data_IF_974244290730
#
_entry.id   IF_974244290730
#
_cell.length_a   1.000
_cell.length_b   1.000
_cell.length_c   1.000
_cell.angle_alpha   90.00
_cell.angle_beta   90.00
_cell.angle_gamma   90.00
#
_symmetry.space_group_name_H-M   'P 1'
#
loop_
_entity.id
_entity.type
_entity.pdbx_description
1 polymer ?
#
# COMPACT_ATOMS: atom_id res chain seq x y z
N UNK A 1 -12.74 11.76 -27.97
CA UNK A 1 -13.97 11.57 -26.92
C UNK A 1 -13.99 10.92 -25.42
N UNK A 2 -12.97 11.65 -24.73
CA UNK A 2 -12.48 11.48 -23.20
C UNK A 2 -13.99 11.15 -22.57
N UNK A 3 -14.65 9.93 -22.41
CA UNK A 3 -15.69 9.77 -20.94
C UNK A 3 -14.96 9.67 -19.85
N UNK A 4 -15.18 10.95 -19.43
CA UNK A 4 -15.22 11.98 -18.24
C UNK A 4 -16.05 10.70 -17.04
N UNK A 5 -15.66 10.16 -15.94
CA UNK A 5 -16.85 9.70 -15.64
C UNK A 5 -16.30 10.69 -14.11
N UNK A 6 -17.61 11.14 -13.60
CA UNK A 6 -17.78 11.86 -12.07
C UNK A 6 -17.37 11.06 -11.41
N UNK A 7 -15.80 11.58 -10.47
CA UNK A 7 -15.66 10.74 -9.08
C UNK A 7 -13.74 10.18 -9.48
N UNK A 8 -13.79 10.13 -10.80
CA UNK A 8 -12.91 9.40 -11.03
C UNK A 8 -11.48 10.86 -11.15
N UNK A 9 -10.77 11.33 -9.97
CA UNK A 9 -10.02 12.41 -9.83
C UNK A 9 -8.98 11.69 -11.23
N UNK A 10 -8.69 13.06 -12.39
CA UNK A 10 -8.24 12.78 -13.41
C UNK A 10 -6.75 13.59 -12.57
N UNK A 11 -5.69 12.55 -12.14
CA UNK A 11 -4.68 12.98 -11.51
C UNK A 11 -3.84 12.95 -12.92
N UNK A 12 -3.40 14.28 -13.10
CA UNK A 12 -1.79 14.27 -14.11
C UNK A 12 -0.98 13.68 -13.95
N UNK A 13 -0.70 12.56 -14.61
CA UNK A 13 0.77 11.77 -14.09
C UNK A 13 1.57 12.06 -15.08
N UNK A 14 2.21 12.93 -14.86
CA UNK A 14 3.37 13.90 -15.94
C UNK A 14 4.68 14.27 -14.71
N UNK A 15 5.93 13.93 -14.62
CA UNK A 15 7.14 13.72 -14.18
C UNK A 15 7.60 14.05 -15.32
N UNK A 16 9.07 15.41 -15.14
CA UNK A 16 10.11 14.97 -15.90
C UNK A 16 11.60 14.81 -15.18
N UNK A 17 11.49 15.14 -13.82
CA UNK A 17 12.62 14.73 -12.88
C UNK A 17 12.39 13.87 -11.97
N UNK A 18 13.17 13.96 -10.93
CA UNK A 18 13.10 13.08 -9.63
C UNK A 18 11.99 14.12 -8.48
N UNK A 19 12.46 15.13 -8.73
CA UNK A 19 11.87 16.08 -7.69
C UNK A 19 10.61 16.16 -7.53
N UNK A 20 9.84 16.59 -9.58
CA UNK A 20 8.89 16.67 -9.83
C UNK A 20 7.63 15.08 -9.21
N UNK A 21 8.81 13.70 -9.59
CA UNK A 21 8.13 12.27 -9.36
C UNK A 21 7.83 12.71 -7.84
N UNK A 22 8.42 12.89 -6.56
CA UNK A 22 8.39 13.36 -5.18
C UNK A 22 7.13 13.92 -5.16
N UNK A 23 7.43 14.96 -5.57
CA UNK A 23 5.91 16.04 -5.47
C UNK A 23 4.41 15.37 -6.18
N UNK A 24 4.73 14.55 -7.51
CA UNK A 24 3.46 13.55 -7.77
C UNK A 24 3.38 12.24 -6.05
N UNK A 25 3.92 12.28 -5.98
CA UNK A 25 3.64 10.90 -4.69
C UNK A 25 3.14 12.03 -3.41
N UNK A 26 3.74 12.88 -3.49
CA UNK A 26 3.12 14.15 -2.57
C UNK A 26 1.45 13.99 -2.74
N UNK A 27 1.20 14.81 -3.84
CA UNK A 27 -0.08 15.30 -4.38
C UNK A 27 -1.21 13.72 -4.14
N UNK A 28 -0.84 12.49 -4.58
CA UNK A 28 -1.35 11.35 -4.30
C UNK A 28 -1.43 11.18 -2.85
N UNK A 29 -0.26 11.36 -1.99
CA UNK A 29 -0.66 11.08 -0.66
C UNK A 29 -1.88 12.05 -0.02
N UNK A 30 -2.04 13.43 -0.53
CA UNK A 30 -2.70 14.94 -0.46
C UNK A 30 -4.10 14.56 -1.10
N UNK A 31 -4.18 13.26 -1.71
CA UNK A 31 -5.76 13.24 -1.98
C UNK A 31 -5.78 11.56 -1.57
N UNK A 32 -5.41 11.29 -0.46
CA UNK A 32 -5.39 9.82 -0.18
C UNK A 32 -6.10 10.46 1.68
N UNK A 33 -7.32 9.31 2.02
CA UNK A 33 -7.46 9.57 3.11
C UNK A 33 -6.95 8.87 4.61
N UNK A 34 -5.31 8.62 4.32
CA UNK A 34 -4.64 7.91 5.07
C UNK A 34 -3.73 8.66 5.14
N UNK A 35 -2.87 8.47 6.05
CA UNK A 35 -1.28 9.32 6.60
C UNK A 35 -0.58 8.16 6.70
N UNK A 36 0.78 8.72 6.13
CA UNK A 36 1.96 7.89 6.37
C UNK A 36 2.27 6.90 7.03
N UNK A 37 1.99 7.21 8.37
CA UNK A 37 1.59 5.98 9.50
C UNK A 37 1.38 5.00 8.98
N UNK A 38 -0.36 5.46 8.73
CA UNK A 38 -1.55 4.19 8.37
C UNK A 38 -0.47 3.29 6.80
N UNK A 39 -0.46 4.06 6.16
CA UNK A 39 0.53 3.82 4.82
C UNK A 39 1.55 2.75 5.24
N UNK A 40 2.21 3.12 6.03
CA UNK A 40 3.28 2.24 6.89
C UNK A 40 3.24 0.72 7.34
N UNK A 41 1.40 0.60 7.95
CA UNK A 41 1.30 0.28 8.86
C UNK A 41 0.23 -1.23 7.47
N UNK A 42 -0.71 -0.69 6.72
CA UNK A 42 -1.22 -1.22 5.53
C UNK A 42 -0.51 -1.86 4.64
N UNK A 43 0.73 -1.42 4.30
CA UNK A 43 2.00 -2.42 3.75
C UNK A 43 2.93 -2.89 3.97
N UNK A 44 3.23 -2.59 5.34
CA UNK A 44 4.21 -3.54 6.24
C UNK A 44 5.76 -2.80 5.69
N UNK A 45 5.78 -1.35 4.93
CA UNK A 45 7.08 -1.14 4.61
C UNK A 45 7.54 -0.06 6.18
N UNK A 46 8.71 0.53 6.44
CA UNK A 46 9.75 0.88 6.98
C UNK A 46 8.55 2.05 7.23
N UNK A 47 8.42 2.89 8.75
CA UNK A 47 7.82 3.98 8.86
C UNK A 47 8.63 5.02 8.27
N UNK A 48 9.88 5.61 8.58
CA UNK A 48 10.56 6.19 7.74
C UNK A 48 10.67 6.12 6.67
N UNK A 49 10.70 5.43 5.68
CA UNK A 49 10.35 5.14 4.37
C UNK A 49 8.93 5.67 3.55
N UNK A 50 8.19 5.35 4.25
CA UNK A 50 6.42 5.79 3.50
C UNK A 50 6.71 7.79 3.92
N UNK A 51 7.75 8.23 5.10
CA UNK A 51 7.29 9.27 5.29
C UNK A 51 8.61 10.54 3.74
N UNK A 52 9.69 9.35 4.02
CA UNK A 52 10.87 10.04 2.92
C UNK A 52 10.45 9.58 1.58
N UNK A 53 9.40 8.59 1.14
CA UNK A 53 8.67 9.03 -0.65
C UNK A 53 8.20 10.20 -1.03
N UNK A 54 7.24 10.72 -0.65
CA UNK A 54 6.92 12.00 -0.89
C UNK A 54 7.41 13.20 -0.15
N UNK A 55 8.79 13.05 0.67
CA UNK A 55 9.60 13.99 0.68
C UNK A 55 10.39 14.65 -0.56
N UNK A 56 10.10 16.46 -0.78
CA UNK A 56 10.69 16.70 -1.93
C UNK A 56 12.19 17.45 -1.31
N UNK A 57 12.32 17.30 -0.64
CA UNK A 57 13.73 18.13 0.05
C UNK A 57 14.61 16.87 -0.43
N UNK A 58 14.49 15.75 -0.36
CA UNK A 58 15.50 14.65 -0.57
C UNK A 58 15.65 14.32 -2.37
N UNK A 59 17.28 14.96 -2.65
CA UNK A 59 17.28 14.75 -4.10
C UNK A 59 17.33 12.69 -4.58
N UNK A 60 16.96 12.73 -5.68
CA UNK A 60 17.05 11.49 -6.16
C UNK A 60 15.44 10.43 -6.57
N UNK A 61 15.69 9.80 -7.12
CA UNK A 61 14.78 8.99 -7.48
C UNK A 61 14.99 7.47 -5.97
N UNK A 62 13.53 7.05 -5.15
CA UNK A 62 13.41 6.01 -4.88
C UNK A 62 14.09 4.79 -5.19
N UNK A 63 14.64 3.75 -4.76
CA UNK A 63 15.78 3.39 -5.52
C UNK A 63 15.05 1.41 -5.30
N UNK A 64 14.09 1.59 -4.75
CA UNK A 64 12.91 0.49 -4.51
C UNK A 64 11.77 0.37 -5.32
N UNK A 65 11.68 -0.14 -6.59
CA UNK A 65 10.12 -0.04 -6.92
C UNK A 65 9.12 -0.59 -6.28
N UNK A 66 9.07 -1.48 -5.54
CA UNK A 66 8.17 -2.42 -4.81
C UNK A 66 7.51 -1.33 -4.06
N UNK A 67 9.07 -0.63 -3.62
CA UNK A 67 7.74 0.02 -1.76
C UNK A 67 6.93 1.14 -2.70
N UNK A 68 7.17 1.81 -3.87
CA UNK A 68 6.87 2.64 -4.36
C UNK A 68 5.73 2.59 -5.13
N UNK A 69 5.24 1.01 -5.75
CA UNK A 69 4.04 0.64 -5.84
C UNK A 69 2.97 0.23 -4.76
N UNK A 70 3.63 -0.30 -3.47
CA UNK A 70 2.95 -0.56 -2.06
C UNK A 70 2.44 0.60 -2.15
N UNK A 71 2.95 1.67 -2.22
CA UNK A 71 2.97 2.75 -1.40
C UNK A 71 1.76 3.76 -1.81
N UNK A 72 1.44 3.56 -3.37
CA UNK A 72 0.25 4.10 -4.41
C UNK A 72 -0.85 3.25 -4.20
N UNK A 73 -0.59 2.24 -4.14
CA UNK A 73 -1.59 1.02 -3.84
C UNK A 73 -2.18 1.23 -3.11
N UNK A 74 -1.33 1.85 -1.39
CA UNK A 74 -2.11 1.94 -0.23
C UNK A 74 -2.71 2.96 -0.24
N UNK A 75 -2.45 4.37 -1.07
CA UNK A 75 -3.08 5.32 -1.26
C UNK A 75 -4.85 5.42 -1.99
N UNK A 76 -4.89 4.44 -2.69
CA UNK A 76 -6.25 4.02 -3.03
C UNK A 76 -6.03 3.95 -4.82
N UNK A 77 -5.05 3.99 -5.06
CA UNK A 77 -4.80 3.97 -6.89
C UNK A 77 -5.26 3.24 -7.21
N UNK A 78 -5.69 3.15 -8.15
CA UNK A 78 -6.65 1.72 -9.01
C UNK A 78 -5.38 0.89 -9.98
N UNK A 79 -5.15 -0.50 -10.47
CA UNK A 79 -4.18 -0.70 -10.74
C UNK A 79 -3.73 -0.12 -11.86
N UNK A 80 -4.48 0.35 -12.81
CA UNK A 80 -4.44 1.08 -14.61
C UNK A 80 -3.10 2.30 -13.88
N UNK A 81 -3.61 3.01 -12.95
CA UNK A 81 -3.07 4.23 -12.17
C UNK A 81 -1.74 4.11 -11.66
N UNK A 82 -1.82 2.93 -11.15
CA UNK A 82 -0.48 2.56 -10.71
C UNK A 82 0.63 1.32 -11.53
N UNK A 83 0.43 1.33 -12.76
CA UNK A 83 0.94 1.07 -13.78
C UNK A 83 1.83 1.95 -14.59
N UNK A 84 0.87 3.21 -14.55
CA UNK A 84 1.09 4.46 -14.97
C UNK A 84 2.35 4.61 -14.12
N UNK A 85 1.98 5.14 -13.00
CA UNK A 85 2.95 5.86 -11.93
C UNK A 85 4.39 4.88 -11.98
N UNK A 86 4.35 3.59 -12.05
CA UNK A 86 5.35 2.80 -11.97
C UNK A 86 6.29 2.68 -13.19
N UNK A 87 5.51 3.16 -14.63
CA UNK A 87 6.24 3.46 -15.74
C UNK A 87 7.01 4.66 -16.29
N UNK A 88 6.62 5.77 -15.20
CA UNK A 88 6.84 6.85 -15.20
C UNK A 88 8.48 6.62 -14.01
N UNK A 89 8.09 5.67 -13.11
CA UNK A 89 9.24 5.45 -12.19
C UNK A 89 10.03 5.15 -13.07
N UNK A 90 10.19 4.03 -13.77
CA UNK A 90 11.10 3.30 -14.96
C UNK A 90 11.74 4.34 -15.99
N UNK A 91 11.14 4.85 -16.28
CA UNK A 91 11.37 6.03 -17.39
C UNK A 91 12.41 7.03 -16.69
N UNK A 92 12.62 7.56 -15.21
CA UNK A 92 13.16 8.37 -15.11
C UNK A 92 14.35 8.00 -14.38
N UNK A 93 14.35 6.61 -13.68
CA UNK A 93 15.38 5.65 -13.09
C UNK A 93 16.20 5.15 -14.30
N UNK A 94 15.92 5.18 -15.85
CA UNK A 94 16.17 4.82 -17.04
C UNK A 94 17.15 6.19 -17.61
N UNK A 95 16.80 6.71 -17.77
CA UNK A 95 17.03 8.35 -17.82
C UNK A 95 18.35 8.77 -16.83
N UNK A 96 18.08 8.50 -15.54
CA UNK A 96 19.12 8.84 -14.39
C UNK A 96 20.52 8.04 -15.14
N UNK A 97 19.78 6.92 -14.93
CA UNK A 97 20.87 5.47 -15.46
C UNK A 97 22.15 5.66 -16.40
N UNK A 98 21.18 6.28 -17.52
CA UNK A 98 22.10 6.80 -18.88
C UNK A 98 23.23 8.04 -18.80
N UNK A 99 22.92 9.36 -17.84
CA UNK A 99 23.21 10.19 -17.07
C UNK A 99 24.80 9.66 -16.71
N UNK A 100 24.16 8.56 -15.81
CA UNK A 100 26.07 8.24 -15.45
C UNK A 100 26.86 7.28 -15.89
N UNK A 101 26.40 6.72 -16.96
CA UNK A 101 27.03 5.86 -18.01
C UNK A 101 28.01 7.34 -18.67
N UNK A 102 27.38 7.61 -19.75
CA UNK A 102 27.56 9.30 -20.42
C UNK A 102 28.61 9.92 -19.62
N UNK A 103 28.45 10.13 -18.30
CA UNK A 103 29.45 10.77 -16.95
C UNK A 103 30.53 9.76 -17.30
N UNK A 104 30.45 9.04 -16.82
CA UNK A 104 31.95 8.13 -16.47
C UNK A 104 32.86 7.82 -17.96
N UNK A 105 32.75 8.06 -19.34
CA UNK A 105 33.82 7.50 -20.49
C UNK A 105 34.68 8.98 -20.28
N UNK A 106 34.49 9.61 -19.60
CA UNK A 106 35.65 10.96 -19.94
C UNK A 106 36.75 11.05 -19.17
N UNK A 107 36.97 9.81 -18.16
CA UNK A 107 38.23 10.31 -17.05
C UNK A 107 39.30 9.26 -16.79
N UNK A 108 39.77 8.66 -18.24
CA UNK A 108 40.85 7.56 -18.62
C UNK A 108 41.72 8.54 -19.44
N UNK A 109 42.75 9.33 -18.87
CA UNK A 109 43.99 9.34 -19.63
C UNK A 109 44.46 10.92 -19.14
N UNK A 110 44.78 11.35 -18.00
CA UNK A 110 46.22 11.89 -18.29
C UNK A 110 47.27 11.60 -16.53
N UNK A 111 48.33 11.04 -16.76
CA UNK A 111 49.54 11.04 -16.22
C UNK A 111 49.68 10.65 -14.69
N UNK A 112 49.68 9.23 -14.40
CA UNK A 112 49.99 8.60 -13.40
C UNK A 112 51.62 8.66 -13.93
N UNK A 113 52.21 9.78 -13.53
CA UNK A 113 53.63 10.67 -13.15
C UNK A 113 54.21 9.82 -11.84
N UNK A 114 54.72 8.71 -11.98
CA UNK A 114 55.49 8.55 -10.62
C UNK A 114 56.29 9.10 -9.52
N UNK A 115 55.26 8.95 -8.40
CA UNK A 115 55.32 9.62 -7.41
C UNK A 115 57.03 9.01 -6.70
N UNK A 116 57.77 9.90 -6.79
CA UNK A 116 58.94 9.83 -6.20
C UNK A 116 58.89 9.40 -4.48
N UNK A 117 59.47 8.48 -4.23
CA UNK A 117 59.15 8.03 -2.72
C UNK A 117 60.01 8.87 -1.56
N UNK A 118 60.40 10.20 -1.91
CA UNK A 118 60.69 11.15 -1.09
C UNK A 118 59.98 12.03 -0.84
N UNK A 119 58.83 12.60 -1.82
CA UNK A 119 57.78 13.52 -1.90
C UNK A 119 56.71 13.30 -0.68
N UNK A 120 56.22 11.62 -0.11
CA UNK A 120 55.98 11.46 0.55
C UNK A 120 56.08 11.43 2.01
N UNK A 121 57.18 11.68 2.11
CA UNK A 121 58.26 11.83 3.52
C UNK A 121 58.10 13.00 3.54
N UNK A 122 58.08 13.80 2.84
CA UNK A 122 58.14 15.74 3.12
C UNK A 122 57.04 15.75 3.43
N UNK A 123 55.29 15.55 3.08
CA UNK A 123 54.04 15.30 3.29
C UNK A 123 53.95 14.95 4.67
N UNK A 124 54.58 13.72 5.08
CA UNK A 124 54.20 13.43 6.44
C UNK A 124 55.25 14.14 7.65
N UNK A 125 55.96 14.89 7.20
CA UNK A 125 56.92 15.76 8.21
C UNK A 125 56.04 17.06 8.39
N UNK A 126 54.84 17.90 7.41
CA UNK A 126 54.48 18.52 7.75
C UNK A 126 52.86 18.33 8.66
N UNK A 127 52.64 17.39 8.58
CA UNK A 127 51.38 17.35 9.44
C UNK A 127 51.72 16.94 11.11
N UNK A 128 52.96 17.13 11.78
CA UNK A 128 53.04 16.83 13.08
C UNK A 128 52.88 18.09 13.73
N UNK A 129 52.61 18.98 13.52
CA UNK A 129 52.48 20.39 14.44
C UNK A 129 51.54 21.26 13.95
N UNK A 130 50.66 20.89 13.06
CA UNK A 130 48.94 21.32 13.24
C UNK A 130 48.88 20.82 14.07
N UNK A 131 48.55 21.78 15.32
CA UNK A 131 48.08 21.58 16.66
C UNK A 131 46.25 22.07 16.42
N UNK A 132 45.55 21.06 15.65
CA UNK A 132 44.20 20.55 15.28
C UNK A 132 43.37 21.30 17.18
N UNK A 133 42.95 22.83 17.06
CA UNK A 133 42.41 22.75 18.05
C UNK A 133 40.87 22.34 17.39
N UNK A 134 40.58 21.29 17.66
CA UNK A 134 38.84 20.87 17.80
C UNK A 134 38.17 21.15 18.83
N UNK A 135 37.42 22.41 17.87
CA UNK A 135 36.27 23.27 18.23
C UNK A 135 35.05 22.08 18.69
N UNK A 136 34.75 21.49 19.14
CA UNK A 136 33.66 20.60 19.60
C UNK A 136 32.39 21.14 20.31
N UNK A 137 32.19 22.33 19.00
CA UNK A 137 31.29 23.19 19.62
C UNK A 137 29.83 22.83 18.96
N UNK A 138 29.58 21.60 17.62
CA UNK A 138 28.63 21.42 17.04
C UNK A 138 28.09 19.91 16.81
N UNK A 139 27.67 19.80 18.42
CA UNK A 139 26.73 18.52 18.55
C UNK A 139 26.13 18.84 19.41
N UNK A 140 25.40 20.33 19.60
CA UNK A 140 24.25 20.37 20.49
C UNK A 140 23.10 20.25 19.09
N UNK A 141 22.67 18.73 18.91
CA UNK A 141 21.76 18.74 18.24
C UNK A 141 20.29 18.72 19.44
N UNK A 142 19.45 19.78 19.88
CA UNK A 142 18.50 19.56 20.56
C UNK A 142 17.65 18.22 19.73
N UNK A 143 17.49 17.70 20.60
CA UNK A 143 16.11 16.56 20.30
C UNK A 143 15.14 17.42 20.72
N UNK A 144 14.41 18.12 20.08
CA UNK A 144 12.84 19.08 19.99
C UNK A 144 12.14 17.77 20.20
N UNK A 145 12.37 17.32 21.57
CA UNK A 145 10.89 16.54 22.11
C UNK A 145 9.51 16.86 21.62
N UNK A 146 9.46 16.73 21.28
CA UNK A 146 7.39 16.64 20.78
C UNK A 146 7.09 15.46 21.48
N UNK A 147 6.50 16.55 23.14
CA UNK A 147 5.92 15.56 23.89
C UNK A 147 4.24 15.43 23.07
N UNK A 148 4.13 14.82 22.50
CA UNK A 148 2.86 13.82 22.24
C UNK A 148 2.71 12.70 23.58
N UNK A 149 1.85 13.67 23.97
CA UNK A 149 1.09 13.10 25.44
C UNK A 149 0.77 11.92 24.96
N UNK A 150 1.36 10.69 25.97
CA UNK A 150 1.09 9.31 25.61
C UNK A 150 -0.42 8.88 26.36
N UNK A 151 -1.39 9.13 25.24
CA UNK A 151 -2.57 8.05 25.44
C UNK A 151 -2.08 7.27 25.61
N UNK A 152 -2.96 6.31 27.07
CA UNK A 152 -2.57 5.27 27.51
C UNK A 152 -3.99 4.65 27.46
N UNK A 153 -4.16 3.80 25.91
CA UNK A 153 -5.29 3.59 26.09
C UNK A 153 -5.75 2.96 24.03
N UNK A 154 -4.86 2.28 24.09
CA UNK A 154 -5.42 1.33 22.76
C UNK A 154 -4.83 0.03 22.10
N UNK A 155 -4.05 -0.85 23.24
CA UNK A 155 -4.69 -1.99 23.33
C UNK A 155 -6.34 -2.95 22.97
N UNK A 156 -6.61 -2.25 22.22
CA UNK A 156 -7.90 -3.29 21.67
C UNK A 156 -7.48 -4.45 20.57
N UNK A 157 -7.08 -5.28 20.89
CA UNK A 157 -7.84 -6.66 20.79
C UNK A 157 -8.28 -6.89 19.48
N UNK A 158 -7.72 -7.30 18.80
CA UNK A 158 -8.48 -7.99 17.42
C UNK A 158 -9.94 -8.80 18.43
N UNK A 159 -10.93 -8.44 18.84
CA UNK A 159 -12.12 -8.93 19.22
C UNK A 159 -12.50 -9.42 18.11
N UNK A 160 -12.97 -11.02 18.02
CA UNK A 160 -13.51 -11.41 16.98
C UNK A 160 -15.03 -11.09 17.27
N UNK A 161 -15.25 -10.49 16.36
CA UNK A 161 -16.85 -10.22 16.30
C UNK A 161 -17.10 -9.01 15.00
N UNK A 162 -16.27 -8.74 14.17
CA UNK A 162 -16.68 -8.36 12.44
C UNK A 162 -18.54 -8.36 12.24
N UNK A 163 -18.83 -6.95 12.82
CA UNK A 163 -20.75 -7.42 12.45
C UNK A 163 -20.75 -7.92 10.97
N UNK A 164 -21.21 -8.38 10.49
CA UNK A 164 -21.78 -8.36 9.32
C UNK A 164 -21.97 -7.90 8.24
N UNK A 165 -22.34 -6.08 9.05
CA UNK A 165 -22.48 -5.05 8.84
C UNK A 165 -21.22 -4.16 8.46
N UNK A 166 -20.17 -4.32 9.10
CA UNK A 166 -19.08 -3.91 9.01
C UNK A 166 -18.07 -4.30 7.92
N UNK A 167 -18.81 -5.78 7.67
CA UNK A 167 -17.92 -6.38 6.11
C UNK A 167 -18.46 -6.17 4.98
N UNK A 168 -20.26 -5.87 5.01
CA UNK A 168 -21.07 -5.32 4.04
C UNK A 168 -20.54 -3.71 4.24
N UNK A 169 -19.90 -3.12 4.62
CA UNK A 169 -19.70 -1.73 4.09
C UNK A 169 -18.20 -1.49 3.64
N UNK A 170 -17.14 -2.69 4.65
CA UNK A 170 -15.84 -2.56 3.95
C UNK A 170 -15.98 -3.30 2.12
N UNK A 171 -17.20 -3.98 1.77
CA UNK A 171 -17.55 -4.51 0.35
C UNK A 171 -18.41 -3.53 -0.44
N UNK A 172 -18.92 -2.61 -0.09
CA UNK A 172 -19.93 -1.87 -0.50
C UNK A 172 -19.05 -0.57 -0.97
N UNK A 173 -18.36 -0.15 -0.06
CA UNK A 173 -17.24 0.85 -0.24
C UNK A 173 -16.03 1.37 -1.47
N UNK A 174 -15.98 0.15 -1.74
CA UNK A 174 -14.93 0.01 -2.66
C UNK A 174 -15.14 -0.52 -4.27
N UNK A 175 -16.11 1.02 -5.18
CA UNK A 175 -16.78 0.64 -6.27
C UNK A 175 -16.36 -0.09 -7.20
N UNK A 176 -15.10 -0.91 -7.13
CA UNK A 176 -14.92 -1.65 -8.30
C UNK A 176 -14.84 -2.89 -7.75
N UNK A 177 -14.90 -3.51 -6.37
CA UNK A 177 -15.38 -4.83 -5.77
C UNK A 177 -16.97 -5.11 -5.97
N UNK A 178 -17.74 -4.10 -5.57
CA UNK A 178 -18.88 -3.88 -5.62
C UNK A 178 -19.68 -4.34 -7.40
N UNK A 179 -19.25 -3.70 -8.25
CA UNK A 179 -19.20 -4.10 -9.77
C UNK A 179 -18.83 -6.17 -9.60
N UNK A 180 -17.93 -6.66 -9.46
CA UNK A 180 -17.60 -7.49 -9.68
C UNK A 180 -18.55 -8.59 -8.38
N UNK A 181 -18.90 -8.25 -7.27
CA UNK A 181 -19.85 -8.72 -6.44
C UNK A 181 -21.60 -8.64 -7.29
N UNK A 182 -21.96 -7.29 -7.68
CA UNK A 182 -23.22 -7.26 -8.01
C UNK A 182 -23.09 -8.29 -9.43
N UNK A 183 -21.58 -8.21 -10.40
CA UNK A 183 -22.08 -9.47 -11.52
C UNK A 183 -22.42 -10.86 -11.20
N UNK A 184 -21.98 -11.34 -9.47
CA UNK A 184 -21.74 -12.64 -8.72
C UNK A 184 -23.87 -12.60 -8.39
N UNK A 185 -24.03 -11.60 -8.17
CA UNK A 185 -25.37 -11.37 -7.16
C UNK A 185 -26.51 -11.56 -7.59
N UNK A 186 -26.28 -10.60 -9.04
CA UNK A 186 -27.30 -10.54 -10.10
C UNK A 186 -27.82 -12.24 -10.23
N UNK A 187 -26.66 -12.62 -10.70
CA UNK A 187 -27.50 -14.29 -11.21
C UNK A 187 -27.92 -14.97 -10.48
N UNK A 188 -27.11 -14.59 -8.88
CA UNK A 188 -27.55 -15.90 -7.71
C UNK A 188 -29.34 -15.08 -7.22
N UNK A 189 -29.37 -14.01 -7.08
CA UNK A 189 -30.42 -13.46 -7.10
C UNK A 189 -31.92 -13.81 -7.89
N UNK A 190 -31.38 -13.92 -8.88
CA UNK A 190 -32.67 -14.00 -10.08
C UNK A 190 -32.75 -15.85 -10.07
N UNK A 191 -31.16 -16.67 -10.00
CA UNK A 191 -31.80 -17.77 -9.75
C UNK A 191 -32.45 -18.15 -8.54
N UNK A 192 -32.22 -17.79 -7.09
CA UNK A 192 -33.28 -18.01 -6.03
C UNK A 192 -34.73 -17.17 -6.24
N UNK A 193 -34.77 -16.23 -7.07
CA UNK A 193 -36.47 -16.05 -7.43
C UNK A 193 -36.97 -17.07 -8.19
N UNK A 194 -36.25 -17.51 -9.35
CA UNK A 194 -36.54 -18.63 -10.02
C UNK A 194 -36.52 -20.39 -9.16
N UNK A 195 -36.33 -20.45 -7.98
CA UNK A 195 -36.66 -21.49 -7.25
C UNK A 195 -37.38 -20.76 -6.73
N UNK A 196 -38.08 -19.71 -6.08
CA UNK A 196 -39.38 -19.21 -5.24
C UNK A 196 -40.53 -19.48 -5.97
N UNK A 197 -40.05 -19.02 -7.27
CA UNK A 197 -41.33 -19.13 -8.58
C UNK A 197 -41.88 -20.66 -8.34
N UNK A 198 -40.83 -21.51 -8.75
CA UNK A 198 -40.90 -22.90 -9.12
C UNK A 198 -41.89 -23.33 -7.88
N UNK A 199 -41.66 -23.09 -6.11
CA UNK A 199 -42.16 -23.33 -5.65
C UNK A 199 -43.30 -23.04 -5.48
N UNK A 200 -43.54 -21.96 -5.49
CA UNK A 200 -45.07 -21.31 -5.72
C UNK A 200 -46.02 -21.86 -6.48
N UNK A 201 -45.31 -21.91 -7.90
CA UNK A 201 -46.30 -22.70 -9.06
C UNK A 201 -46.42 -24.12 -8.23
N UNK A 202 -45.57 -24.80 -7.44
CA UNK A 202 -45.94 -26.50 -7.79
C UNK A 202 -46.45 -26.00 -6.55
N UNK A 203 -47.09 -25.47 -5.92
CA UNK A 203 -47.76 -25.27 -4.62
C UNK A 203 -49.12 -25.31 -5.16
N UNK A 204 -49.46 -24.19 -5.82
CA UNK A 204 -50.41 -24.19 -6.78
C UNK A 204 -51.19 -25.12 -7.91
N UNK A 205 -50.23 -26.04 -8.30
CA UNK A 205 -50.31 -26.87 -9.34
C UNK A 205 -50.77 -28.09 -8.60
N UNK A 206 -50.03 -28.79 -7.45
CA UNK A 206 -50.40 -29.82 -7.12
C UNK A 206 -50.12 -29.69 -5.32
N UNK A 207 -51.53 -29.16 -4.89
CA UNK A 207 -51.16 -29.01 -3.67
C UNK A 207 -50.94 -29.90 -2.71
N UNK A 208 -51.13 -31.16 -2.62
CA UNK A 208 -51.05 -32.83 -2.32
C UNK A 208 -49.79 -33.29 -1.75
N UNK A 209 -49.13 -32.75 -3.13
CA UNK A 209 -47.59 -33.27 -3.20
C UNK A 209 -46.43 -32.16 -2.46
N UNK A 210 -46.77 -30.96 -1.91
CA UNK A 210 -46.32 -30.26 -1.49
C UNK A 210 -45.65 -30.81 0.05
N UNK A 211 -46.09 -31.22 0.71
CA UNK A 211 -45.19 -31.16 1.69
C UNK A 211 -44.38 -32.16 2.09
N UNK A 212 -44.44 -33.23 1.11
CA UNK A 212 -43.20 -33.96 0.55
C UNK A 212 -42.21 -33.65 -0.17
N UNK A 213 -42.15 -32.81 -1.04
CA UNK A 213 -41.10 -31.88 -1.94
C UNK A 213 -40.22 -31.05 -0.40
N UNK A 214 -41.12 -30.20 0.19
CA UNK A 214 -40.57 -29.16 1.35
C UNK A 214 -39.95 -30.48 2.18
N UNK A 215 -40.23 -31.40 2.99
CA UNK A 215 -39.69 -32.00 3.62
C UNK A 215 -38.20 -32.50 3.28
N UNK A 216 -38.24 -33.09 2.13
CA UNK A 216 -37.06 -33.40 1.17
C UNK A 216 -35.75 -32.62 1.04
N UNK A 217 -36.35 -31.32 0.36
CA UNK A 217 -35.36 -30.19 0.16
C UNK A 217 -35.08 -29.55 1.03
N UNK A 218 -35.63 -29.48 2.24
CA UNK A 218 -35.46 -28.97 4.29
C UNK A 218 -34.58 -29.91 4.73
N UNK A 219 -34.22 -31.12 4.42
CA UNK A 219 -33.45 -32.15 5.47
C UNK A 219 -32.21 -32.19 5.06
N UNK A 220 -31.62 -31.92 4.03
CA UNK A 220 -29.98 -31.23 3.81
C UNK A 220 -29.50 -30.38 4.35
N UNK A 221 -30.61 -29.46 4.23
CA UNK A 221 -30.20 -27.69 5.04
C UNK A 221 -30.46 -27.69 6.47
N UNK A 222 -31.23 -28.41 6.79
CA UNK A 222 -31.34 -28.66 8.43
C UNK A 222 -30.16 -29.58 8.58
N UNK A 223 -29.66 -30.73 7.97
CA UNK A 223 -28.50 -31.31 8.84
C UNK A 223 -27.18 -30.24 8.41
N UNK A 224 -27.16 -29.37 7.39
CA UNK A 224 -25.78 -28.35 7.64
C UNK A 224 -25.83 -27.50 8.60
N UNK A 225 -27.14 -26.91 9.08
CA UNK A 225 -27.34 -25.97 10.25
C UNK A 225 -27.27 -26.75 11.00
N UNK A 226 -27.55 -28.06 11.59
CA UNK A 226 -27.42 -29.05 12.84
C UNK A 226 -25.69 -29.19 13.29
N UNK A 227 -25.08 -29.10 12.09
CA UNK A 227 -23.71 -29.69 12.25
C UNK A 227 -23.04 -28.04 12.47
N UNK A 228 -23.45 -26.68 12.21
CA UNK A 228 -22.50 -25.55 12.77
C UNK A 228 -22.47 -25.07 13.82
N UNK A 229 -23.56 -25.66 14.83
CA UNK A 229 -24.06 -24.93 15.76
C UNK A 229 -23.23 -25.47 17.25
N UNK A 230 -22.50 -26.78 17.21
CA UNK A 230 -21.64 -27.10 18.15
C UNK A 230 -20.35 -27.03 17.83
N UNK A 231 -19.55 -25.87 18.73
CA UNK A 231 -18.26 -26.08 18.97
C UNK A 231 -18.38 -25.82 21.06
N UNK A 232 -17.75 -26.96 21.59
CA UNK A 232 -17.86 -26.74 22.76
C UNK A 232 -17.05 -25.53 23.15
N UNK A 233 -16.86 -24.66 23.83
CA UNK A 233 -16.41 -23.86 25.02
C UNK A 233 -15.54 -24.80 25.76
N UNK A 234 -14.40 -24.83 25.60
CA UNK A 234 -13.28 -25.65 26.28
C UNK A 234 -12.96 -24.27 27.54
N UNK A 235 -13.58 -24.61 28.96
CA UNK A 235 -13.07 -23.60 29.72
C UNK A 235 -11.83 -24.21 30.16
N UNK A 236 -11.20 -23.20 30.09
CA UNK A 236 -9.54 -23.18 30.74
C UNK A 236 -9.62 -23.13 32.35
N UNK A 237 -9.67 -24.17 32.81
CA UNK A 237 -8.97 -24.10 34.46
C UNK A 237 -7.83 -23.59 34.86
N UNK A 238 -8.08 -22.73 35.75
CA UNK A 238 -6.77 -21.98 36.18
C UNK A 238 -5.64 -23.13 36.79
#
# INVERSE_FOLDING_TARGET
MTMTIPGEQQLVFEAADATEFRALLGRILDTSPLSCGQIAIKTGMPRSTAYSLPDTKRPGLPSNPDQVAAFVRACGLTPTQVDLVMDLWKKLHRATENTRISSGEGKDKSTTEQATPEAIRELLSQAADSKIVLDTSVLAWEPRRHDCDAAPGGRQLFRQGTSWTELLHYILGDERRTRHAVMLLIPVTLLLLGVVCALVFLAVKMPAATPMVVAGLLSPLLLVLRKSGRKPKKKADD
#
